data_IF_838918813983
#
_entry.id   IF_838918813983
#
_cell.length_a   1.000
_cell.length_b   1.000
_cell.length_c   1.000
_cell.angle_alpha   90.00
_cell.angle_beta   90.00
_cell.angle_gamma   90.00
#
_symmetry.space_group_name_H-M   'P 1'
#
loop_
_entity.id
_entity.type
_entity.pdbx_description
1 polymer ?
#
# COMPACT_ATOMS: atom_id res chain seq x y z
N UNK A 1 27.24 0.26 1.61
CA UNK A 1 25.83 1.16 2.06
C UNK A 1 25.39 2.46 1.17
N UNK A 2 24.07 2.21 0.67
CA UNK A 2 23.72 2.70 -0.87
C UNK A 2 22.50 2.84 -0.33
N UNK A 3 21.53 4.27 -1.01
CA UNK A 3 19.99 4.56 -1.33
C UNK A 3 20.11 4.35 -2.83
N UNK A 4 18.88 3.76 -3.01
CA UNK A 4 18.11 3.70 -4.50
C UNK A 4 17.13 3.52 -4.28
N UNK A 5 15.81 4.03 -5.49
CA UNK A 5 14.81 3.79 -5.69
C UNK A 5 13.91 2.58 -6.57
N UNK A 6 12.79 1.89 -5.90
CA UNK A 6 12.21 0.84 -6.67
C UNK A 6 11.00 1.59 -6.58
N UNK A 7 10.37 1.09 -8.62
CA UNK A 7 8.72 2.07 -8.39
C UNK A 7 8.47 0.37 -8.21
N UNK A 8 7.13 0.69 -7.47
CA UNK A 8 6.19 -0.36 -7.06
C UNK A 8 5.37 -0.29 -8.80
N UNK A 9 4.89 -1.87 -8.86
CA UNK A 9 4.20 -1.90 -10.15
C UNK A 9 2.98 -2.53 -10.11
N UNK A 10 2.02 -1.71 -10.32
CA UNK A 10 0.51 -2.48 -10.25
C UNK A 10 -0.44 -2.13 -11.48
N UNK A 11 -1.63 -2.58 -11.75
CA UNK A 11 -2.42 -2.38 -13.08
C UNK A 11 -3.68 -0.71 -12.55
N UNK A 12 -3.54 -0.47 -13.81
CA UNK A 12 -4.69 0.48 -13.70
C UNK A 12 -5.63 0.51 -13.09
N UNK A 13 -6.27 1.50 -12.04
CA UNK A 13 -7.95 1.54 -11.54
C UNK A 13 -7.51 0.35 -10.54
N UNK A 14 -6.46 0.44 -10.09
CA UNK A 14 -6.12 0.07 -8.73
C UNK A 14 -5.72 0.65 -7.67
N UNK A 15 -5.45 0.64 -6.09
CA UNK A 15 -4.69 0.97 -5.16
C UNK A 15 -3.95 0.33 -4.58
N UNK A 16 -2.65 0.71 -3.92
CA UNK A 16 -1.68 0.32 -3.50
C UNK A 16 -1.99 0.80 -1.57
N UNK A 17 -1.61 0.05 -0.81
CA UNK A 17 -0.95 0.53 0.41
C UNK A 17 0.39 -0.44 0.97
N UNK A 18 1.05 0.37 1.37
CA UNK A 18 2.78 -0.05 1.37
C UNK A 18 2.83 0.14 3.17
N UNK A 19 3.44 -0.86 3.60
CA UNK A 19 3.42 -0.32 5.04
C UNK A 19 4.96 -1.29 5.82
N UNK A 20 5.10 -1.07 7.04
CA UNK A 20 5.70 -2.24 8.09
C UNK A 20 4.79 -2.68 8.80
N UNK A 21 5.24 -4.02 9.35
CA UNK A 21 4.76 -5.03 9.76
C UNK A 21 5.06 -5.69 10.87
N UNK A 22 5.18 -6.79 11.29
CA UNK A 22 6.02 -7.56 12.19
C UNK A 22 5.10 -8.98 12.59
N UNK A 23 5.63 -10.51 12.40
CA UNK A 23 4.77 -11.02 13.14
C UNK A 23 4.21 -12.14 12.06
N UNK A 24 4.04 -13.43 12.02
CA UNK A 24 3.35 -14.25 10.81
C UNK A 24 1.70 -13.46 10.99
N UNK A 25 1.22 -13.57 11.95
CA UNK A 25 -0.24 -13.38 12.04
C UNK A 25 -0.66 -12.03 10.94
N UNK A 26 0.24 -11.53 10.77
CA UNK A 26 -0.14 -10.12 9.62
C UNK A 26 -1.33 -10.59 8.36
N UNK A 27 -0.34 -11.73 7.87
CA UNK A 27 -1.29 -11.95 6.10
C UNK A 27 -2.42 -12.46 7.03
N UNK A 28 -3.04 -13.38 7.84
CA UNK A 28 -4.66 -13.22 8.01
C UNK A 28 -5.50 -12.04 8.61
N UNK A 29 -5.06 -11.65 9.49
CA UNK A 29 -5.36 -10.46 10.05
C UNK A 29 -5.47 -9.44 9.28
N UNK A 30 -4.80 -8.94 8.19
CA UNK A 30 -4.96 -8.03 7.15
C UNK A 30 -6.00 -8.54 6.10
N UNK A 31 -5.65 -9.61 5.68
CA UNK A 31 -6.88 -10.53 4.99
C UNK A 31 -8.35 -10.34 5.72
N UNK A 32 -8.44 -10.55 6.57
CA UNK A 32 -9.67 -10.54 7.40
C UNK A 32 -9.88 -9.05 7.70
N UNK A 33 -9.37 -8.16 8.13
CA UNK A 33 -9.69 -6.83 7.75
C UNK A 33 -10.01 -6.11 6.33
N UNK A 34 -9.58 -6.63 5.31
CA UNK A 34 -10.39 -6.45 4.46
C UNK A 34 -11.74 -7.14 4.16
N UNK A 35 -11.80 -8.34 4.11
CA UNK A 35 -12.72 -8.74 3.70
C UNK A 35 -13.99 -8.76 4.51
N UNK A 36 -13.60 -8.51 5.80
CA UNK A 36 -14.69 -7.95 6.91
C UNK A 36 -15.72 -6.09 6.51
N UNK A 37 -14.43 -5.22 6.02
CA UNK A 37 -14.49 -4.26 5.73
C UNK A 37 -15.64 -4.12 4.68
N UNK A 38 -15.01 -4.69 3.32
CA UNK A 38 -15.88 -4.33 1.90
C UNK A 38 -15.83 -6.07 1.64
N UNK A 39 -17.28 -6.67 2.19
CA UNK A 39 -17.68 -7.17 0.96
C UNK A 39 -17.64 -7.71 0.09
N UNK A 40 -17.05 -9.21 -0.45
CA UNK A 40 -16.45 -8.87 -2.32
C UNK A 40 -15.29 -8.35 -2.26
N UNK A 41 -14.87 -7.77 -1.67
CA UNK A 41 -13.37 -6.88 -1.77
C UNK A 41 -12.58 -7.91 -2.74
N UNK A 42 -11.90 -7.10 -4.27
CA UNK A 42 -10.51 -7.71 -5.11
C UNK A 42 -9.65 -7.23 -4.39
N UNK A 43 -9.12 -8.08 -3.57
CA UNK A 43 -7.06 -7.77 -3.64
C UNK A 43 -6.22 -8.86 -3.39
N UNK A 44 -4.91 -8.26 -3.62
CA UNK A 44 -3.63 -9.43 -3.36
C UNK A 44 -3.28 -8.05 -2.39
N UNK A 45 -2.46 -9.41 -1.22
CA UNK A 45 -1.66 -9.13 0.04
C UNK A 45 -0.05 -9.67 -0.06
N UNK A 46 1.00 -9.16 0.18
CA UNK A 46 2.23 -9.97 0.17
C UNK A 46 2.72 -9.11 1.45
N UNK A 47 3.62 -10.17 2.61
CA UNK A 47 4.44 -9.73 3.61
C UNK A 47 5.73 -10.78 3.22
N UNK A 48 7.22 -9.72 3.57
CA UNK A 48 7.90 -9.89 3.89
C UNK A 48 8.64 -10.72 5.05
N UNK A 49 8.74 -11.86 5.09
CA UNK A 49 8.88 -12.63 6.81
C UNK A 49 10.42 -11.86 6.34
N UNK A 50 11.22 -11.50 7.56
CA UNK A 50 12.64 -11.15 8.27
C UNK A 50 13.52 -11.73 9.08
N UNK A 51 12.58 -12.66 9.47
CA UNK A 51 13.62 -13.98 10.06
C UNK A 51 13.35 -15.42 9.64
N UNK A 52 13.79 -16.74 10.09
CA UNK A 52 13.33 -17.90 9.87
C UNK A 52 13.74 -18.07 8.55
N UNK A 53 12.31 -18.85 7.78
CA UNK A 53 12.64 -19.05 6.75
C UNK A 53 12.62 -17.68 5.59
N UNK A 54 12.06 -16.72 6.08
CA UNK A 54 12.48 -15.04 5.25
C UNK A 54 11.77 -15.30 4.06
N UNK A 55 10.63 -16.30 4.02
CA UNK A 55 9.65 -15.82 2.91
C UNK A 55 8.12 -15.09 3.04
N UNK A 56 8.46 -14.65 1.16
CA UNK A 56 7.45 -13.54 1.28
C UNK A 56 6.38 -14.22 1.55
N UNK A 57 5.27 -13.98 2.47
CA UNK A 57 3.66 -14.78 2.45
C UNK A 57 2.55 -13.73 1.82
N UNK A 58 1.55 -14.62 1.52
CA UNK A 58 0.93 -13.67 0.41
C UNK A 58 -0.70 -14.73 1.06
N UNK A 59 -1.67 -13.35 0.56
CA UNK A 59 -3.02 -14.28 0.49
C UNK A 59 -4.00 -12.92 0.00
N UNK A 60 -5.15 -13.27 -0.33
CA UNK A 60 -5.85 -12.33 -1.39
C UNK A 60 -7.26 -12.92 -1.58
N UNK A 61 -7.70 -12.50 -2.63
CA UNK A 61 -9.19 -12.34 -3.69
C UNK A 61 -9.11 -12.21 -4.94
N UNK A 62 -7.61 -12.32 -5.83
CA UNK A 62 -7.63 -11.81 -6.66
C UNK A 62 -6.26 -12.43 -7.07
N UNK A 63 -5.55 -13.09 -7.41
CA UNK A 63 -4.68 -14.64 -7.91
C UNK A 63 -3.77 -13.57 -8.64
N UNK A 64 -4.25 -12.15 -9.39
CA UNK A 64 -3.35 -11.14 -10.46
C UNK A 64 -2.67 -10.16 -9.41
N UNK A 65 -3.55 -10.26 -8.40
CA UNK A 65 -3.01 -8.94 -7.36
C UNK A 65 -2.13 -9.48 -6.83
N UNK A 66 -2.52 -10.92 -5.81
CA UNK A 66 -0.96 -11.39 -5.24
C UNK A 66 -0.11 -11.69 -5.85
N UNK A 67 0.13 -12.27 -6.84
CA UNK A 67 1.59 -12.40 -7.76
C UNK A 67 2.15 -10.84 -7.83
N UNK A 68 1.07 -10.04 -8.49
CA UNK A 68 1.68 -8.29 -8.20
C UNK A 68 2.47 -7.87 -7.07
N UNK A 69 1.65 -8.10 -5.85
CA UNK A 69 2.30 -7.63 -4.70
C UNK A 69 3.34 -8.74 -4.47
N UNK A 70 3.50 -10.06 -4.72
CA UNK A 70 5.10 -10.84 -4.68
C UNK A 70 5.87 -10.16 -5.52
N UNK A 71 5.70 -10.21 -6.04
CA UNK A 71 7.13 -9.53 -6.74
C UNK A 71 7.29 -8.24 -6.57
N UNK A 72 6.17 -7.07 -6.39
CA UNK A 72 6.85 -5.69 -5.74
C UNK A 72 7.88 -6.45 -4.34
N UNK A 73 7.41 -7.21 -3.49
CA UNK A 73 8.20 -7.04 -2.33
C UNK A 73 9.65 -7.84 -2.64
N UNK A 74 9.51 -8.70 -3.87
CA UNK A 74 11.01 -9.36 -4.33
C UNK A 74 11.48 -8.13 -4.79
N UNK A 75 11.26 -7.28 -5.52
CA UNK A 75 11.71 -6.42 -6.02
C UNK A 75 12.25 -5.17 -4.39
N UNK A 76 11.51 -5.36 -4.19
CA UNK A 76 11.92 -4.48 -2.91
C UNK A 76 12.90 -5.20 -1.44
N UNK A 77 13.03 -5.97 -1.35
CA UNK A 77 13.85 -7.13 -0.45
C UNK A 77 13.93 -6.52 0.67
N UNK A 78 12.93 -5.92 1.35
CA UNK A 78 12.85 -4.87 2.05
C UNK A 78 12.14 -5.99 3.39
N UNK A 79 12.75 -6.83 4.60
CA UNK A 79 12.04 -7.63 5.36
C UNK A 79 11.28 -6.70 6.28
N UNK A 80 9.96 -7.16 6.99
CA UNK A 80 8.76 -6.81 7.36
C UNK A 80 7.85 -5.40 6.92
N UNK A 81 8.19 -5.52 5.13
CA UNK A 81 7.24 -4.85 4.44
C UNK A 81 5.81 -5.34 3.64
N UNK A 82 4.94 -5.16 4.20
CA UNK A 82 3.77 -5.60 3.40
C UNK A 82 3.30 -4.59 2.66
N UNK A 83 2.73 -4.78 1.42
CA UNK A 83 2.10 -4.38 0.15
C UNK A 83 0.70 -5.08 0.17
N UNK A 84 -0.78 -3.87 -0.27
CA UNK A 84 -1.57 -4.48 -0.18
C UNK A 84 -1.86 -3.68 -1.64
N UNK A 85 -2.62 -4.16 -2.61
CA UNK A 85 -3.28 -3.92 -3.72
C UNK A 85 -4.67 -4.81 -4.17
N UNK A 86 -5.28 -3.46 -4.35
CA UNK A 86 -6.91 -2.67 -4.05
C UNK A 86 -7.08 -2.73 -5.60
N UNK A 87 -8.67 -3.21 -5.84
CA UNK A 87 -8.46 -3.37 -7.67
C UNK A 87 -10.52 -2.83 -7.23
N UNK A 88 -10.68 -1.95 -7.64
CA UNK A 88 -12.12 -0.85 -7.47
C UNK A 88 -12.92 -0.61 -5.95
N UNK A 89 -11.62 -1.13 -5.36
CA UNK A 89 -11.72 -0.25 -3.92
C UNK A 89 -10.88 1.06 -3.72
N UNK A 90 -11.05 1.81 -2.56
CA UNK A 90 -10.50 3.25 -2.09
C UNK A 90 -9.78 2.55 -1.23
N UNK A 91 -8.55 3.24 -0.56
CA UNK A 91 -7.63 2.98 0.86
C UNK A 91 -8.59 3.62 1.74
N UNK A 92 -9.34 4.92 1.86
CA UNK A 92 -10.10 5.27 2.84
C UNK A 92 -10.99 4.42 3.06
N UNK A 93 -11.60 2.96 2.31
CA UNK A 93 -12.81 2.24 2.83
C UNK A 93 -11.86 1.03 3.86
N UNK A 94 -10.69 0.92 4.10
CA UNK A 94 -9.70 0.48 4.85
C UNK A 94 -8.69 0.63 5.42
N UNK A 95 -7.86 2.00 5.29
CA UNK A 95 -6.79 2.28 5.76
C UNK A 95 -6.84 2.10 7.43
N UNK A 96 -7.98 2.76 7.95
CA UNK A 96 -8.24 3.09 9.89
C UNK A 96 -8.14 1.71 10.20
N UNK A 97 -8.73 0.52 9.56
CA UNK A 97 -8.99 -0.78 10.73
C UNK A 97 -7.11 -1.20 9.94
N UNK A 98 -6.77 -0.87 9.06
CA UNK A 98 -5.29 -1.72 8.96
C UNK A 98 -4.38 -0.75 9.91
N UNK A 99 -4.88 0.29 10.34
CA UNK A 99 -3.55 1.12 11.10
C UNK A 99 -3.75 0.47 12.25
N UNK A 100 -5.31 0.38 12.27
CA UNK A 100 -5.77 -0.40 14.13
C UNK A 100 -5.12 -1.96 14.17
N UNK A 101 -4.87 -2.76 13.41
CA UNK A 101 -3.97 -4.04 13.12
C UNK A 101 -2.57 -4.01 14.29
N UNK A 102 -2.89 -5.02 14.88
CA UNK A 102 -1.57 -4.95 16.03
C UNK A 102 -0.47 -5.09 15.48
N UNK A 103 -0.23 -5.74 14.28
CA UNK A 103 1.05 -6.22 14.04
C UNK A 103 1.42 -5.23 13.06
N UNK A 104 0.14 -3.90 12.72
CA UNK A 104 0.83 -2.73 11.48
C UNK A 104 1.68 -1.68 12.43
N UNK A 105 2.65 -1.07 12.00
CA UNK A 105 3.83 -0.52 12.91
C UNK A 105 3.27 0.79 12.19
N UNK A 106 3.38 1.08 10.91
CA UNK A 106 3.57 2.20 9.99
C UNK A 106 2.76 1.93 8.83
N UNK A 107 2.29 2.98 8.16
CA UNK A 107 1.69 2.85 6.58
C UNK A 107 2.66 3.65 5.74
N UNK A 108 3.73 3.60 4.83
CA UNK A 108 4.22 4.39 4.14
C UNK A 108 3.56 5.09 2.86
N UNK A 109 2.74 4.60 2.03
CA UNK A 109 1.47 4.80 0.65
C UNK A 109 0.48 4.54 1.05
N UNK A 110 -0.47 5.27 0.22
CA UNK A 110 -1.99 4.88 0.72
C UNK A 110 -2.62 5.38 -0.80
N UNK A 111 -2.36 4.58 -2.28
CA UNK A 111 -2.36 5.70 -3.36
C UNK A 111 -2.73 4.69 -4.66
N UNK A 112 -3.39 5.97 -5.59
CA UNK A 112 -2.97 5.31 -7.19
C UNK A 112 -2.36 5.91 -7.99
N UNK A 113 -1.62 6.57 -7.66
CA UNK A 113 -0.13 7.25 -8.18
C UNK A 113 0.87 6.32 -8.28
N UNK A 114 1.73 7.03 -9.59
CA UNK A 114 3.10 5.95 -9.36
C UNK A 114 3.89 5.92 -8.10
N UNK A 115 4.57 5.18 -7.77
CA UNK A 115 4.76 4.89 -6.54
C UNK A 115 6.18 5.01 -6.67
N UNK A 116 7.27 5.64 -6.40
CA UNK A 116 8.70 4.93 -6.10
C UNK A 116 8.92 4.87 -4.85
N UNK A 117 9.66 3.37 -3.98
CA UNK A 117 9.88 3.61 -2.76
C UNK A 117 11.47 3.65 -2.95
N UNK A 118 11.79 4.41 -1.55
CA UNK A 118 13.03 4.78 -1.32
C UNK A 118 13.56 3.77 0.01
N UNK A 119 14.97 3.43 -0.94
CA UNK A 119 15.60 1.84 0.32
C UNK A 119 16.34 2.30 0.42
N UNK A 120 17.37 2.01 1.34
CA UNK A 120 18.64 2.10 2.18
C UNK A 120 19.06 0.41 2.24
N UNK A 121 20.29 0.12 1.57
CA UNK A 121 20.99 -1.35 1.48
C UNK A 121 21.97 -1.32 2.55
N UNK A 122 21.35 -1.67 4.01
CA UNK A 122 22.29 -1.79 5.14
C UNK A 122 22.68 -3.10 5.05
N UNK A 123 23.11 -3.53 6.21
CA UNK A 123 23.99 -4.81 6.36
C UNK A 123 23.67 -5.88 5.88
N UNK A 124 22.64 -6.07 6.37
CA UNK A 124 21.26 -7.51 6.35
C UNK A 124 20.43 -7.40 5.49
N UNK A 125 20.13 -6.22 4.56
CA UNK A 125 19.13 -6.24 4.07
C UNK A 125 18.76 -4.81 3.34
N UNK A 126 17.41 -4.32 3.09
CA UNK A 126 16.62 -3.00 2.43
C UNK A 126 16.22 -2.75 3.76
N UNK A 127 16.17 -1.42 4.15
CA UNK A 127 14.81 -0.94 4.79
C UNK A 127 14.34 0.21 3.60
N UNK A 128 13.14 0.63 4.11
CA UNK A 128 12.50 1.81 3.56
C UNK A 128 12.46 2.72 4.30
N UNK A 129 13.49 4.10 3.74
CA UNK A 129 13.50 5.38 4.45
C UNK A 129 12.54 6.43 3.98
N UNK A 130 11.60 6.23 3.04
CA UNK A 130 10.85 6.72 2.11
C UNK A 130 10.16 6.67 1.18
N UNK A 131 9.20 7.22 0.63
CA UNK A 131 8.65 7.05 -0.58
C UNK A 131 8.23 8.67 -1.47
N UNK A 132 8.42 7.91 -2.60
CA UNK A 132 7.67 9.57 -3.79
C UNK A 132 6.28 8.83 -4.13
N UNK A 133 5.49 9.59 -3.79
CA UNK A 133 3.94 9.23 -4.11
C UNK A 133 3.31 10.83 -5.40
N UNK A 134 3.43 9.99 -6.43
CA UNK A 134 2.92 10.93 -7.50
C UNK A 134 4.16 12.19 -7.66
N UNK A 135 3.65 13.28 -7.91
CA UNK A 135 4.53 14.18 -8.51
C UNK A 135 4.49 15.63 -7.79
N UNK A 136 5.31 16.44 -7.90
CA UNK A 136 5.70 17.39 -7.11
C UNK A 136 4.55 18.95 -7.49
N UNK A 137 4.09 19.63 -6.42
CA UNK A 137 3.14 20.58 -6.63
C UNK A 137 3.26 21.62 -7.65
N UNK A 138 2.49 21.89 -8.96
CA UNK A 138 2.97 23.10 -9.52
C UNK A 138 2.33 24.06 -9.19
N UNK A 139 1.20 24.55 -7.97
CA UNK A 139 0.80 26.10 -7.84
C UNK A 139 0.18 25.75 -6.34
N UNK A 140 -0.85 27.12 -6.05
CA UNK A 140 -1.36 26.63 -5.02
C UNK A 140 -2.96 26.84 -5.59
N UNK A 141 -4.03 26.39 -5.51
CA UNK A 141 -5.25 26.81 -5.46
C UNK A 141 -5.58 27.92 -5.17
N UNK A 142 -6.74 28.36 -6.42
CA UNK A 142 -7.61 29.64 -6.70
C UNK A 142 -8.88 29.27 -6.10
N UNK A 143 -9.47 30.70 -6.09
CA UNK A 143 -10.81 30.41 -5.92
C UNK A 143 -12.19 29.42 -6.52
N UNK A 144 -11.39 28.86 -7.49
CA UNK A 144 -12.16 28.27 -8.59
C UNK A 144 -11.87 26.56 -8.20
N UNK A 145 -10.59 26.53 -8.45
CA UNK A 145 -9.93 25.33 -7.96
C UNK A 145 -10.79 24.73 -6.68
N UNK A 146 -11.06 25.96 -5.67
CA UNK A 146 -11.67 25.28 -4.46
C UNK A 146 -12.80 24.56 -4.49
N UNK A 147 -13.96 25.80 -5.22
CA UNK A 147 -15.17 25.33 -5.61
C UNK A 147 -15.43 23.80 -6.36
N UNK A 148 -14.12 23.84 -7.40
CA UNK A 148 -14.06 22.64 -8.25
C UNK A 148 -14.21 21.47 -7.19
N UNK A 149 -13.41 21.39 -6.34
CA UNK A 149 -13.00 20.41 -5.78
C UNK A 149 -13.83 19.91 -4.70
N UNK A 150 -14.41 20.96 -4.38
CA UNK A 150 -15.59 21.07 -3.07
C UNK A 150 -16.99 20.08 -3.50
N UNK A 151 -17.27 20.83 -5.16
CA UNK A 151 -17.99 20.26 -5.89
C UNK A 151 -17.97 18.85 -6.60
N UNK A 152 -17.29 18.72 -6.93
CA UNK A 152 -16.39 17.07 -7.13
C UNK A 152 -17.34 16.35 -5.88
N UNK A 153 -16.51 16.13 -4.81
CA UNK A 153 -16.56 15.84 -3.29
C UNK A 153 -18.25 15.59 -2.85
N UNK A 154 -19.10 16.22 -3.31
CA UNK A 154 -20.53 16.36 -3.66
C UNK A 154 -21.00 15.37 -4.60
N UNK A 155 -20.64 15.91 -5.80
CA UNK A 155 -21.07 15.02 -7.00
C UNK A 155 -20.40 13.19 -6.82
N UNK A 156 -19.61 13.26 -5.62
CA UNK A 156 -19.80 12.04 -5.88
C UNK A 156 -19.69 11.04 -4.48
N UNK A 157 -20.75 11.64 -3.96
CA UNK A 157 -21.41 11.67 -2.38
C UNK A 157 -20.75 11.50 -1.30
N UNK A 158 -19.40 11.94 -1.03
CA UNK A 158 -18.63 11.82 0.19
C UNK A 158 -19.17 13.10 1.43
N UNK A 159 -19.58 13.76 0.49
CA UNK A 159 -20.20 15.19 1.17
C UNK A 159 -21.53 15.72 0.59
N UNK A 160 -21.89 16.64 1.51
CA UNK A 160 -23.48 17.19 1.51
C UNK A 160 -23.37 18.95 1.03
#
# INVERSE_FOLDING_TARGET
METFSVPLEFPDGTNVILGYSHFIKTVEDLTEVITTAVPGAKFGLAFSEASGDRLIRYDGTDDELEKIAIKNLQNLAAGHTFLIILRNLYPINVLNAIKSCQEVGSIFAATSNPVEVLLFHGKNGNGIVGVVDGFSPLGVENGNDKNTRRKFLRDIGYKK
#
